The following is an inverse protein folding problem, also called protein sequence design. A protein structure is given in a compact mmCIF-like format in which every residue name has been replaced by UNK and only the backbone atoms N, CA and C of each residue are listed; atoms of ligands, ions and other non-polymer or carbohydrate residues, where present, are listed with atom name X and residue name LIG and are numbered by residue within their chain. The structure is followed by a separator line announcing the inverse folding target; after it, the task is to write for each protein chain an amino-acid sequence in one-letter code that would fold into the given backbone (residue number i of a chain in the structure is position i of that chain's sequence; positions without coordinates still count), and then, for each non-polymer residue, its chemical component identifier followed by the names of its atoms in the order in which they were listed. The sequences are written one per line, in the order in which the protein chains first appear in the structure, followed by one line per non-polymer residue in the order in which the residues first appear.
data_IF_141132224820
#
_entry.id   IF_141132224820
#
_cell.length_a   1.000
_cell.length_b   1.000
_cell.length_c   1.000
_cell.angle_alpha   90.00
_cell.angle_beta   90.00
_cell.angle_gamma   90.00
#
_symmetry.space_group_name_H-M   'P 1'
#
loop_
_entity.id
_entity.type
_entity.pdbx_description
1 polymer ?
#
# COMPACT_ATOMS: atom_id res chain seq x y z
N UNK A 1 -18.63 3.58 -21.40
CA UNK A 1 -18.70 4.60 -20.04
C UNK A 1 -17.56 5.22 -19.60
N UNK A 2 -17.35 6.63 -19.20
CA UNK A 2 -16.07 7.36 -18.86
C UNK A 2 -15.44 6.51 -17.37
N UNK A 3 -14.33 6.62 -17.48
CA UNK A 3 -13.61 5.67 -16.36
C UNK A 3 -13.80 5.70 -14.96
N UNK A 4 -14.37 5.23 -13.85
CA UNK A 4 -14.10 6.13 -12.42
C UNK A 4 -12.76 6.83 -11.92
N UNK A 5 -12.88 7.66 -11.68
CA UNK A 5 -11.38 8.51 -10.67
C UNK A 5 -11.33 7.53 -9.26
N UNK A 6 -10.25 7.70 -8.84
CA UNK A 6 -10.01 7.13 -7.77
C UNK A 6 -8.83 7.02 -7.35
N UNK A 7 -8.29 7.23 -5.94
CA UNK A 7 -7.22 7.26 -5.15
C UNK A 7 -7.33 5.78 -4.66
N UNK A 8 -5.95 5.43 -4.53
CA UNK A 8 -5.93 4.33 -3.33
C UNK A 8 -4.91 4.76 -2.35
N UNK A 9 -5.50 4.10 -1.19
CA UNK A 9 -4.79 4.11 -0.08
C UNK A 9 -4.34 3.19 1.03
N UNK A 10 -3.16 2.03 0.67
CA UNK A 10 -3.18 0.72 1.12
C UNK A 10 -1.16 0.93 1.83
N UNK A 11 -1.08 -0.23 2.30
CA UNK A 11 0.15 -0.67 3.09
C UNK A 11 0.72 -1.36 1.92
N UNK A 12 1.45 -1.66 1.04
CA UNK A 12 1.34 -2.89 0.51
C UNK A 12 1.83 -4.33 0.74
N UNK A 13 1.29 -5.20 1.45
CA UNK A 13 1.33 -6.27 1.50
C UNK A 13 1.56 -6.92 -0.11
N UNK A 14 1.42 -8.15 0.31
CA UNK A 14 1.20 -9.38 -0.74
C UNK A 14 -0.03 -8.81 -1.33
N UNK A 15 -1.43 -8.65 -0.93
CA UNK A 15 -2.40 -8.53 -0.85
C UNK A 15 -2.91 -7.42 -1.52
N UNK A 16 -2.55 -6.30 -0.78
CA UNK A 16 -2.09 -5.06 -1.64
C UNK A 16 -1.36 -4.97 -3.15
N UNK A 17 -0.26 -5.52 -3.52
CA UNK A 17 0.15 -5.52 -4.81
C UNK A 17 -0.83 -6.14 -5.43
N UNK A 18 -1.40 -7.23 -5.35
CA UNK A 18 -2.51 -8.00 -6.09
C UNK A 18 -3.59 -6.60 -6.73
N UNK A 19 -4.10 -6.32 -5.35
CA UNK A 19 -5.27 -5.00 -5.52
C UNK A 19 -4.72 -4.27 -6.84
N UNK A 20 -3.53 -3.65 -6.52
CA UNK A 20 -2.80 -2.45 -6.89
C UNK A 20 -2.69 -2.52 -8.66
N UNK A 21 -2.15 -4.21 -9.02
CA UNK A 21 -2.00 -4.72 -9.81
C UNK A 21 -3.40 -4.59 -10.71
N UNK A 22 -4.49 -5.47 -10.09
CA UNK A 22 -5.39 -5.52 -10.67
C UNK A 22 -6.09 -3.82 -10.81
N UNK A 23 -5.98 -2.70 -10.39
CA UNK A 23 -6.64 -1.67 -10.77
C UNK A 23 -5.70 -0.70 -11.34
N UNK A 24 -4.64 -0.79 -11.32
CA UNK A 24 -3.52 -0.40 -12.52
C UNK A 24 -3.87 -0.87 -13.70
N UNK A 25 -4.74 -1.86 -14.06
CA UNK A 25 -4.76 -2.41 -15.42
C UNK A 25 -6.08 -2.01 -15.80
N UNK A 26 -7.16 -1.68 -14.85
CA UNK A 26 -8.65 -1.82 -14.97
C UNK A 26 -8.91 -1.08 -15.97
N UNK A 27 -9.28 -1.01 -16.87
CA UNK A 27 -10.13 0.24 -18.06
C UNK A 27 -10.78 1.05 -17.33
N UNK A 28 -12.19 0.30 -16.46
CA UNK A 28 -12.97 1.19 -15.98
C UNK A 28 -12.15 2.23 -14.90
N UNK A 29 -11.19 2.07 -14.17
CA UNK A 29 -10.73 2.52 -13.28
C UNK A 29 -9.64 3.99 -14.03
N UNK A 30 -9.50 4.60 -13.22
CA UNK A 30 -8.45 6.14 -13.64
C UNK A 30 -7.74 6.23 -12.43
N UNK A 31 -7.12 5.92 -12.14
CA UNK A 31 -6.23 5.70 -11.10
C UNK A 31 -5.29 6.76 -10.81
N UNK A 32 -5.89 8.10 -10.19
CA UNK A 32 -5.37 9.40 -10.13
C UNK A 32 -3.82 9.76 -9.29
N UNK A 33 -3.67 9.00 -8.16
CA UNK A 33 -2.42 8.88 -7.17
C UNK A 33 -2.75 7.72 -6.32
N UNK A 34 -1.77 7.20 -5.56
CA UNK A 34 -1.78 6.08 -4.40
C UNK A 34 -1.07 6.77 -3.12
N UNK A 35 -1.28 6.56 -1.99
CA UNK A 35 -0.98 6.80 -1.03
C UNK A 35 -0.60 5.44 -0.15
N UNK A 36 0.28 5.63 0.56
CA UNK A 36 0.61 4.68 1.47
C UNK A 36 1.48 4.88 2.57
N UNK A 37 0.57 4.06 3.60
CA UNK A 37 0.82 4.33 5.43
C UNK A 37 2.17 3.17 5.50
N UNK A 38 2.32 3.09 6.89
CA UNK A 38 2.85 2.35 7.43
C UNK A 38 1.76 1.11 8.34
N UNK A 39 1.71 -0.42 7.85
CA UNK A 39 1.18 -1.16 8.48
C UNK A 39 1.93 -2.53 8.96
N UNK A 40 1.68 -3.43 7.68
CA UNK A 40 2.54 -4.70 7.83
C UNK A 40 4.07 -4.31 7.54
N UNK A 41 4.13 -3.53 7.17
CA UNK A 41 6.02 -3.05 7.43
C UNK A 41 5.85 -1.42 7.79
N UNK A 42 7.22 -1.05 8.07
CA UNK A 42 7.20 0.22 8.03
C UNK A 42 7.56 0.80 6.97
N UNK A 43 6.35 2.04 6.80
CA UNK A 43 6.34 3.21 5.58
C UNK A 43 7.83 2.87 4.68
N UNK A 44 8.91 3.06 5.05
CA UNK A 44 9.68 3.85 4.03
C UNK A 44 9.55 2.52 3.04
N UNK A 45 9.10 0.85 3.18
CA UNK A 45 9.04 -0.48 2.80
C UNK A 45 7.74 -0.12 2.12
N UNK A 46 6.87 0.06 2.73
CA UNK A 46 5.35 0.34 2.00
C UNK A 46 5.38 0.98 0.88
N UNK A 47 6.20 2.52 0.57
CA UNK A 47 6.59 3.66 0.07
C UNK A 47 7.48 2.97 -1.13
N UNK A 48 8.31 2.20 -0.38
CA UNK A 48 9.35 1.11 -1.64
C UNK A 48 8.47 0.36 -3.01
N UNK A 49 7.84 -0.59 -2.10
CA UNK A 49 6.87 -0.96 -2.88
C UNK A 49 5.74 -0.75 -3.84
N UNK A 50 4.95 0.43 -2.95
CA UNK A 50 4.39 0.75 -4.37
C UNK A 50 4.90 1.35 -5.40
N UNK A 51 6.13 1.86 -5.57
CA UNK A 51 6.65 2.78 -6.39
C UNK A 51 7.53 1.66 -7.11
N UNK A 52 7.96 0.63 -6.84
CA UNK A 52 8.42 -0.59 -7.94
C UNK A 52 7.21 -1.24 -8.33
N UNK A 53 6.04 -1.45 -7.79
CA UNK A 53 5.03 -2.19 -8.56
C UNK A 53 4.31 -1.34 -9.65
N UNK A 54 4.10 0.41 -9.66
CA UNK A 54 4.12 1.50 -10.33
C UNK A 54 5.47 1.15 -11.90
N UNK A 55 6.09 1.09 -11.28
CA UNK A 55 7.49 0.27 -12.10
C UNK A 55 7.22 -0.57 -13.12
N UNK A 56 7.19 -1.57 -12.26
CA UNK A 56 6.77 -3.05 -12.97
C UNK A 56 5.95 -3.00 -13.54
N UNK A 57 4.90 -2.34 -13.29
CA UNK A 57 3.51 -2.12 -14.27
C UNK A 57 3.48 -1.32 -15.20
N UNK A 58 4.60 -0.37 -15.47
CA UNK A 58 4.44 0.69 -16.27
C UNK A 58 4.33 1.96 -16.12
N UNK A 59 3.64 2.16 -15.01
CA UNK A 59 2.90 3.21 -14.74
C UNK A 59 3.47 4.21 -14.00
N UNK A 60 4.45 4.74 -13.74
CA UNK A 60 5.46 5.98 -13.30
C UNK A 60 4.55 7.45 -13.00
N UNK A 61 3.62 7.00 -14.28
CA UNK A 61 3.09 8.28 -14.71
C UNK A 61 1.89 9.02 -13.19
N UNK A 62 1.86 7.72 -12.05
CA UNK A 62 1.20 7.86 -11.62
C UNK A 62 1.67 8.16 -10.11
N UNK A 63 1.77 9.40 -9.37
CA UNK A 63 2.25 9.56 -7.92
C UNK A 63 2.45 9.23 -6.89
N UNK A 64 2.84 8.70 -6.44
CA UNK A 64 2.84 7.58 -4.80
C UNK A 64 3.66 8.56 -4.01
N UNK A 65 2.31 8.60 -2.93
CA UNK A 65 2.29 9.84 -1.51
C UNK A 65 2.96 9.04 -0.30
N UNK A 66 4.14 9.26 0.20
CA UNK A 66 3.94 8.71 1.86
C UNK A 66 2.69 9.53 2.70
N UNK A 67 2.12 8.67 3.57
CA UNK A 67 1.60 8.89 4.54
C UNK A 67 1.82 8.98 6.09
N UNK A 68 1.03 8.04 6.87
CA UNK A 68 1.78 8.38 8.29
C UNK A 68 2.29 6.86 8.61
N UNK A 69 3.76 7.06 9.27
CA UNK A 69 4.30 6.46 9.66
C UNK A 69 4.21 5.40 10.54
N UNK A 70 3.16 5.70 11.64
CA UNK A 70 2.23 4.76 12.49
C UNK A 70 0.97 5.13 13.13
N UNK A 71 0.50 4.29 13.60
CA UNK A 71 -1.03 4.42 14.30
C UNK A 71 -1.17 5.71 15.02
N UNK A 72 -2.48 6.17 15.03
CA UNK A 72 -2.56 8.04 15.51
C UNK A 72 -2.67 7.38 17.26
N UNK A 73 -2.80 6.07 17.37
CA UNK A 73 -3.25 6.14 19.34
C UNK A 73 -2.33 5.24 19.81
N UNK A 74 -2.28 4.04 18.98
CA UNK A 74 -1.50 2.53 19.45
C UNK A 74 0.19 2.93 18.80
N UNK A 75 0.79 1.73 19.63
CA UNK A 75 1.54 1.69 18.66
C UNK A 75 1.89 1.00 17.61
N UNK A 76 2.94 0.90 16.52
CA UNK A 76 3.27 0.04 14.91
C UNK A 76 3.03 -1.03 15.56
N UNK A 77 2.47 -1.91 14.94
CA UNK A 77 2.96 -3.67 15.43
C UNK A 77 2.93 -4.07 14.00
N UNK A 78 4.10 -4.31 13.21
CA UNK A 78 4.56 -4.96 12.26
C UNK A 78 3.87 -6.40 12.16
N UNK A 79 3.70 -7.29 11.05
CA UNK A 79 4.38 -8.46 10.75
C UNK A 79 5.34 -9.38 11.25
N UNK A 80 6.30 -8.86 10.69
CA UNK A 80 7.82 -8.87 11.51
C UNK A 80 7.30 -8.94 13.07
N UNK A 81 7.40 -8.15 13.99
CA UNK A 81 6.87 -8.04 14.83
C UNK A 81 5.90 -9.26 15.76
N UNK A 82 4.30 -9.38 14.92
CA UNK A 82 3.54 -9.91 15.34
C UNK A 82 3.20 -11.06 15.19
N UNK A 83 4.48 -12.01 14.78
CA UNK A 83 4.37 -13.16 14.83
C UNK A 83 5.20 -13.95 16.23
N UNK A 84 5.60 -12.88 16.95
CA UNK A 84 6.08 -13.14 17.87
C UNK A 84 5.34 -12.82 19.23
N UNK A 85 4.58 -11.87 18.85
CA UNK A 85 3.86 -11.23 20.02
C UNK A 85 2.53 -11.83 20.30
N UNK A 86 1.78 -12.60 19.24
CA UNK A 86 0.56 -13.66 19.24
C UNK A 86 0.88 -14.66 19.91
N UNK A 87 1.83 -15.09 20.18
CA UNK A 87 2.34 -16.29 21.01
C UNK A 87 3.06 -16.04 22.67
N UNK A 88 2.85 -14.67 22.51
CA UNK A 88 3.53 -14.28 23.97
C UNK A 88 2.10 -13.54 25.36
N UNK A 89 1.11 -13.53 24.88
CA UNK A 89 0.18 -13.13 25.63
C UNK A 89 -1.21 -13.97 25.97
N UNK A 90 -0.50 -14.90 26.55
CA UNK A 90 -1.40 -16.45 26.70
C UNK A 90 -0.40 -16.38 28.01
#
# INVERSE_FOLDING_TARGET
MAAKPIIIDCDPGVDDAIALMLALNAPELLVQAITVVAGNVPLALTQRNARQLCELMERRDIPVYAGCPRPLVRSLITAEEGATSCFLSE
#
